data_IF_789828190268
#
_entry.id   IF_789828190268
#
_cell.length_a   1.000
_cell.length_b   1.000
_cell.length_c   1.000
_cell.angle_alpha   90.00
_cell.angle_beta   90.00
_cell.angle_gamma   90.00
#
_symmetry.space_group_name_H-M   'P 1'
#
loop_
_entity.id
_entity.type
_entity.pdbx_description
1 polymer ?
#
# COMPACT_ATOMS: atom_id res chain seq x y z
N UNK A 1 -4.71 11.08 -15.62
CA UNK A 1 -4.28 10.57 -14.52
C UNK A 1 -3.53 9.97 -14.15
N UNK A 2 -2.10 10.21 -13.47
CA UNK A 2 -0.79 9.72 -13.22
C UNK A 2 -1.34 8.81 -11.52
N UNK A 3 -1.48 7.94 -11.54
CA UNK A 3 -1.47 6.90 -10.54
C UNK A 3 -0.69 6.63 -9.79
N UNK A 4 0.81 6.86 -10.18
CA UNK A 4 1.64 6.59 -9.05
C UNK A 4 3.00 8.60 -9.35
N UNK A 5 3.20 8.74 -8.27
CA UNK A 5 4.41 9.57 -8.56
C UNK A 5 5.78 8.60 -8.67
N UNK A 6 6.76 9.29 -9.16
CA UNK A 6 7.68 8.83 -8.80
C UNK A 6 8.60 8.69 -7.34
N UNK A 7 9.37 8.30 -6.81
CA UNK A 7 9.77 8.27 -5.01
C UNK A 7 8.96 9.76 -4.59
N UNK A 8 8.77 9.40 -3.50
CA UNK A 8 8.36 10.77 -2.87
C UNK A 8 9.18 11.02 -2.49
N UNK A 9 9.49 12.57 -2.94
CA UNK A 9 11.16 13.37 -2.71
C UNK A 9 11.83 14.01 -0.79
N UNK A 10 11.07 12.87 0.22
CA UNK A 10 10.56 13.29 1.77
C UNK A 10 10.82 11.79 2.20
N UNK A 11 11.06 12.00 3.37
CA UNK A 11 11.93 10.63 4.09
C UNK A 11 10.57 10.37 4.73
N UNK A 12 10.63 9.26 4.79
CA UNK A 12 9.44 8.50 6.02
C UNK A 12 10.35 7.77 6.65
N UNK A 13 9.76 7.65 7.79
CA UNK A 13 10.49 6.70 9.25
C UNK A 13 9.54 5.64 9.79
N UNK A 14 9.85 4.78 9.84
CA UNK A 14 9.44 3.14 10.15
C UNK A 14 8.99 3.62 12.07
N UNK A 15 7.54 3.39 12.15
CA UNK A 15 6.77 4.23 13.79
C UNK A 15 6.99 2.68 14.00
N UNK A 16 6.97 1.40 13.48
CA UNK A 16 6.57 -0.03 14.29
C UNK A 16 6.10 -1.02 13.18
N UNK A 17 5.37 -2.23 13.76
CA UNK A 17 4.82 -3.11 12.93
C UNK A 17 3.66 -4.08 13.49
N UNK A 18 2.94 -4.17 12.18
CA UNK A 18 1.75 -4.64 12.69
C UNK A 18 1.44 -6.22 12.60
N UNK A 19 1.55 -7.17 12.45
CA UNK A 19 1.49 -8.58 12.20
C UNK A 19 2.74 -8.91 10.93
N UNK A 20 3.91 -7.87 11.51
CA UNK A 20 4.84 -8.14 10.61
C UNK A 20 5.45 -7.75 9.70
N UNK A 21 4.46 -6.70 9.57
CA UNK A 21 4.36 -5.61 8.31
C UNK A 21 4.88 -4.18 8.92
N UNK A 22 6.08 -3.75 8.57
CA UNK A 22 6.70 -2.81 8.84
C UNK A 22 5.32 -1.57 8.42
N UNK A 23 5.31 -0.72 9.57
CA UNK A 23 4.21 0.68 9.18
C UNK A 23 5.73 2.49 9.25
N UNK A 24 4.66 2.98 8.73
CA UNK A 24 5.93 4.18 8.21
C UNK A 24 5.15 5.72 8.17
N UNK A 25 5.10 6.80 8.57
CA UNK A 25 4.84 8.07 8.23
C UNK A 25 5.86 8.63 8.15
N UNK A 26 5.71 10.28 7.31
CA UNK A 26 6.08 11.03 7.03
C UNK A 26 7.27 11.91 8.19
N UNK A 27 8.51 12.57 8.08
CA UNK A 27 9.07 12.75 9.13
C UNK A 27 7.73 14.04 10.07
N UNK A 28 7.38 15.07 9.21
CA UNK A 28 6.44 15.32 9.84
C UNK A 28 5.10 15.31 10.57
N UNK A 29 4.85 13.94 10.25
CA UNK A 29 3.31 13.60 10.77
C UNK A 29 3.34 12.71 12.02
N UNK A 30 2.49 12.67 12.99
CA UNK A 30 2.68 12.08 14.07
C UNK A 30 2.28 10.54 14.10
N UNK A 31 3.12 9.64 14.72
CA UNK A 31 2.83 8.23 14.61
C UNK A 31 1.46 7.95 14.98
N UNK A 32 0.72 8.52 16.03
CA UNK A 32 -0.55 8.32 16.14
C UNK A 32 -1.32 8.27 15.24
N UNK A 33 -1.25 8.96 13.91
CA UNK A 33 -1.78 8.83 13.14
C UNK A 33 -2.40 7.09 12.14
N UNK A 34 -1.35 6.17 12.33
CA UNK A 34 -1.09 5.00 12.19
C UNK A 34 -1.27 4.20 13.32
N UNK A 35 -0.78 4.38 14.72
CA UNK A 35 -0.49 3.19 15.60
C UNK A 35 -2.03 3.95 16.72
N UNK A 36 -2.43 4.38 16.64
CA UNK A 36 -4.12 4.65 17.59
C UNK A 36 -4.91 3.29 17.53
N UNK A 37 -5.63 3.30 18.41
CA UNK A 37 -6.75 1.98 18.88
C UNK A 37 -7.19 1.92 18.04
N UNK A 38 -7.92 2.98 17.33
CA UNK A 38 -9.19 2.77 16.15
C UNK A 38 -8.59 2.35 15.07
N UNK A 39 -7.40 2.43 14.45
CA UNK A 39 -6.38 2.04 13.51
C UNK A 39 -6.47 -0.14 13.31
N UNK A 40 -6.09 -0.03 14.95
CA UNK A 40 -5.72 -1.80 14.60
C UNK A 40 -6.84 -2.77 13.96
N UNK A 41 -7.61 -2.66 13.94
CA UNK A 41 -8.85 -3.39 12.96
C UNK A 41 -8.54 -2.65 11.48
N UNK A 42 -8.53 -1.94 11.10
CA UNK A 42 -9.03 -1.73 9.68
C UNK A 42 -7.19 -2.07 8.92
N UNK A 43 -6.29 -1.46 9.96
CA UNK A 43 -4.74 -1.97 9.47
C UNK A 43 -4.91 -3.58 8.97
N UNK A 44 -5.26 -4.47 10.66
CA UNK A 44 -5.46 -5.67 10.37
C UNK A 44 -5.97 -6.56 8.84
N UNK A 45 -7.05 -5.90 8.31
CA UNK A 45 -7.60 -6.57 7.83
C UNK A 45 -6.97 -5.94 6.05
N UNK A 46 -6.16 -4.61 6.30
CA UNK A 46 -5.57 -4.25 4.91
C UNK A 46 -4.31 -5.31 4.80
N UNK A 47 -3.83 -5.13 6.00
CA UNK A 47 -2.66 -6.50 5.87
C UNK A 47 -3.11 -7.59 5.17
N UNK A 48 -4.44 -8.34 5.16
CA UNK A 48 -4.56 -9.89 5.17
C UNK A 48 -5.08 -9.45 3.79
N UNK A 49 -5.86 -8.26 3.55
CA UNK A 49 -5.92 -8.32 1.38
C UNK A 49 -4.74 -8.25 1.18
N UNK A 50 -3.42 -7.63 1.22
CA UNK A 50 -1.96 -7.61 1.10
C UNK A 50 -1.05 -8.58 1.18
N UNK A 51 -1.68 -9.59 2.05
CA UNK A 51 -0.89 -10.93 2.28
C UNK A 51 -1.50 -12.17 1.12
N UNK A 52 -2.79 -11.25 1.46
CA UNK A 52 -3.44 -12.72 0.07
C UNK A 52 -2.55 -12.15 -1.25
N UNK A 53 -2.49 -11.10 -1.68
CA UNK A 53 -1.87 -11.03 -3.20
C UNK A 53 -0.38 -10.92 -2.99
N UNK A 54 0.35 -11.05 -1.75
CA UNK A 54 1.66 -11.33 -1.74
C UNK A 54 1.63 -13.06 -2.07
N UNK A 55 0.60 -13.73 -1.55
CA UNK A 55 0.19 -15.46 -1.62
C UNK A 55 0.43 -15.85 -3.39
N UNK A 56 -0.60 -15.41 -3.49
CA UNK A 56 -0.63 -15.08 -5.18
C UNK A 56 0.55 -14.93 -6.56
N UNK A 57 1.48 -14.40 -5.66
CA UNK A 57 2.58 -13.79 -6.95
C UNK A 57 3.47 -15.04 -5.77
N UNK A 58 3.58 -15.51 -5.12
CA UNK A 58 4.58 -16.49 -4.40
C UNK A 58 5.46 -15.35 -3.73
N UNK A 59 5.48 -14.15 -3.42
CA UNK A 59 6.55 -12.98 -2.83
C UNK A 59 6.26 -13.04 -1.22
N UNK A 60 7.33 -12.83 -0.57
CA UNK A 60 7.62 -13.02 0.59
C UNK A 60 7.24 -11.71 1.58
N UNK A 61 5.99 -11.79 2.16
CA UNK A 61 5.27 -10.92 2.94
C UNK A 61 6.05 -9.61 3.66
N UNK A 62 7.50 -9.76 4.02
CA UNK A 62 8.76 -9.14 4.48
C UNK A 62 8.54 -7.80 3.46
N UNK A 63 8.62 -7.61 2.19
CA UNK A 63 8.56 -6.58 1.25
C UNK A 63 7.66 -5.58 1.22
N UNK A 64 6.14 -5.82 1.85
CA UNK A 64 5.26 -5.55 2.15
C UNK A 64 5.30 -4.76 3.70
N UNK A 65 5.27 -2.90 3.25
CA UNK A 65 5.06 -1.89 3.67
C UNK A 65 3.83 -1.47 3.94
N UNK A 66 3.27 -0.60 5.04
CA UNK A 66 1.94 -0.03 4.72
C UNK A 66 3.07 1.61 5.15
N UNK A 67 1.87 2.39 4.60
CA UNK A 67 2.45 3.88 5.33
C UNK A 67 1.09 5.05 5.33
N UNK A 68 1.09 5.93 5.99
CA UNK A 68 -0.06 6.51 6.39
C UNK A 68 0.62 8.40 6.10
N UNK A 69 -0.17 8.67 4.86
CA UNK A 69 -0.07 10.27 4.59
C UNK A 69 -1.09 10.87 3.85
N UNK A 70 -1.56 11.42 4.88
CA UNK A 70 -3.09 12.38 4.65
C UNK A 70 -2.92 13.28 3.40
N UNK A 71 -1.42 13.55 2.78
CA UNK A 71 -1.23 14.89 2.77
C UNK A 71 -1.05 14.84 0.79
N UNK A 72 -0.64 13.42 0.46
CA UNK A 72 -0.36 12.85 -0.77
C UNK A 72 -1.53 12.05 -1.48
N UNK A 73 -1.75 12.33 -3.02
CA UNK A 73 -2.32 11.54 -3.41
C UNK A 73 -1.54 10.27 -4.21
N UNK A 74 -0.39 10.05 -3.26
CA UNK A 74 0.09 8.27 -3.44
C UNK A 74 -0.76 7.17 -2.83
N UNK A 75 -1.31 6.35 -3.84
CA UNK A 75 -1.76 5.24 -3.19
C UNK A 75 -0.71 4.26 -2.91
N UNK A 76 0.38 4.28 -3.63
CA UNK A 76 1.48 3.20 -3.45
C UNK A 76 2.53 3.20 -4.08
N UNK A 77 3.56 2.86 -3.72
CA UNK A 77 4.91 3.06 -4.59
C UNK A 77 6.15 1.91 -4.35
N UNK A 78 7.12 1.64 -5.17
CA UNK A 78 8.16 0.47 -4.71
C UNK A 78 9.41 1.62 -4.52
N UNK A 79 9.93 1.13 -3.73
CA UNK A 79 11.27 1.39 -3.30
C UNK A 79 12.51 0.15 -2.85
N UNK A 80 13.55 0.30 -3.42
CA UNK A 80 14.41 -0.54 -3.94
C UNK A 80 13.63 -2.25 -3.59
N UNK A 81 12.60 -2.68 -4.28
CA UNK A 81 11.75 -3.63 -3.74
C UNK A 81 11.07 -4.08 -2.86
N UNK A 82 11.17 -2.83 -1.97
CA UNK A 82 9.63 -2.55 -1.25
C UNK A 82 8.53 -2.21 -1.41
N UNK A 83 7.61 -2.89 -1.46
CA UNK A 83 6.27 -2.05 -1.99
C UNK A 83 5.67 -1.41 -0.57
N UNK A 84 5.35 -0.59 -0.72
CA UNK A 84 4.57 0.83 0.01
C UNK A 84 2.99 1.09 -0.26
N UNK A 85 2.08 0.68 0.49
CA UNK A 85 0.93 0.67 0.34
C UNK A 85 0.12 2.09 1.43
N UNK A 86 -0.50 3.24 0.79
CA UNK A 86 -0.91 4.17 1.43
C UNK A 86 -2.46 3.94 2.28
N UNK A 87 -2.26 3.34 3.69
CA UNK A 87 -3.55 2.87 4.68
C UNK A 87 -4.89 4.51 4.06
N UNK A 88 -4.31 5.39 3.64
CA UNK A 88 -5.39 6.53 3.62
C UNK A 88 -6.31 6.31 2.84
N UNK A 89 -5.75 5.30 1.45
CA UNK A 89 -7.01 4.84 0.62
C UNK A 89 -7.90 4.10 0.88
N UNK A 90 -7.09 2.63 2.01
CA UNK A 90 -7.75 1.77 1.98
C UNK A 90 -8.81 2.41 3.48
N UNK A 91 -9.05 3.39 3.83
CA UNK A 91 -9.72 4.00 4.69
C UNK A 91 -10.83 4.57 4.40
N UNK A 92 -10.22 5.53 2.86
CA UNK A 92 -11.50 6.22 2.52
C UNK A 92 -12.04 5.28 1.00
N UNK A 93 -11.49 4.26 0.83
CA UNK A 93 -12.47 3.39 -0.78
C UNK A 93 -13.35 2.05 -0.01
N UNK A 94 -12.72 1.47 1.39
CA UNK A 94 -12.94 0.22 1.73
C UNK A 94 -13.02 -0.03 2.97
N UNK A 95 -12.85 0.78 4.04
CA UNK A 95 -12.59 0.40 5.03
C UNK A 95 -14.50 -0.08 5.35
N UNK A 96 -15.21 1.03 5.09
CA UNK A 96 -16.42 0.82 5.32
C UNK A 96 -17.41 -0.55 4.94
N UNK A 97 -17.25 -0.40 3.69
CA UNK A 97 -17.76 -1.98 2.69
C UNK A 97 -16.85 -3.08 2.86
N UNK A 98 -15.72 -3.07 4.42
CA UNK A 98 -14.83 -3.96 4.51
C UNK A 98 -15.11 -4.22 5.93
N UNK A 99 -16.12 -4.53 6.35
CA UNK A 99 -16.73 -4.33 8.19
C UNK A 99 -16.34 -5.49 8.74
N UNK A 100 -16.83 -6.68 8.06
CA UNK A 100 -16.78 -7.77 8.59
C UNK A 100 -15.93 -8.93 7.66
N UNK A 101 -15.70 -8.55 6.19
CA UNK A 101 -14.83 -9.44 5.50
C UNK A 101 -14.21 -8.30 4.18
N UNK A 102 -13.19 -8.58 3.75
CA UNK A 102 -12.73 -8.29 2.16
C UNK A 102 -13.98 -8.48 1.50
N UNK A 103 -14.56 -7.39 0.64
CA UNK A 103 -15.05 -7.19 -0.61
C UNK A 103 -14.56 -7.98 -1.92
N UNK A 104 -15.01 -8.45 -2.83
CA UNK A 104 -14.70 -8.77 -4.06
C UNK A 104 -13.71 -7.57 -4.43
N UNK A 105 -14.35 -6.38 -4.90
CA UNK A 105 -13.90 -4.60 -5.23
C UNK A 105 -13.01 -4.34 -4.51
N UNK A 106 -12.77 -4.56 -2.99
CA UNK A 106 -11.63 -3.98 -2.36
C UNK A 106 -10.46 -5.13 -2.82
N UNK A 107 -10.71 -6.59 -3.04
CA UNK A 107 -9.77 -7.08 -3.32
C UNK A 107 -8.95 -6.92 -4.89
N UNK A 108 -10.11 -6.90 -5.56
CA UNK A 108 -9.47 -6.58 -7.17
C UNK A 108 -8.92 -5.26 -7.10
N UNK A 109 -9.62 -4.11 -6.33
CA UNK A 109 -8.57 -2.90 -6.74
C UNK A 109 -7.05 -2.86 -6.61
N UNK A 110 -6.99 -4.10 -4.90
CA UNK A 110 -6.18 -3.80 -4.22
C UNK A 110 -4.97 -4.82 -5.19
N UNK A 111 -5.31 -6.27 -5.87
CA UNK A 111 -4.65 -6.71 -6.58
C UNK A 111 -4.01 -6.31 -8.00
N UNK A 112 -5.24 -5.13 -8.45
CA UNK A 112 -4.04 -4.34 -9.71
C UNK A 112 -3.17 -3.47 -8.93
N UNK A 113 -3.30 -2.66 -8.06
CA UNK A 113 -2.06 -1.77 -7.21
C UNK A 113 -1.15 -2.79 -7.02
N UNK A 114 -1.29 -3.73 -6.47
CA UNK A 114 -0.27 -4.70 -5.84
C UNK A 114 0.38 -5.11 -7.50
N UNK A 115 -0.13 -5.71 -8.39
CA UNK A 115 0.42 -6.09 -9.64
C UNK A 115 1.50 -5.06 -10.54
N UNK A 116 0.56 -3.52 -10.19
CA UNK A 116 1.19 -2.49 -10.72
C UNK A 116 2.89 -2.40 -9.87
N UNK A 117 2.65 -2.10 -8.24
CA UNK A 117 3.89 -1.65 -7.71
C UNK A 117 5.01 -3.04 -7.55
N UNK A 118 4.69 -4.05 -7.84
CA UNK A 118 5.15 -5.39 -8.31
C UNK A 118 6.14 -5.18 -9.05
N UNK A 119 5.63 -5.30 -10.41
CA UNK A 119 6.05 -4.53 -11.60
C UNK A 119 6.80 -3.66 -12.22
N UNK A 120 7.22 -2.96 -10.98
CA UNK A 120 8.51 -2.16 -10.89
C UNK A 120 9.98 -2.80 -10.74
N UNK A 121 9.50 -3.88 -9.67
CA UNK A 121 10.20 -4.79 -9.24
C UNK A 121 11.49 -5.30 -10.72
N UNK A 122 10.88 -5.07 -11.97
CA UNK A 122 11.43 -5.34 -13.27
C UNK A 122 11.83 -3.95 -14.59
N UNK A 123 10.80 -3.14 -14.08
CA UNK A 123 10.70 -1.94 -15.41
C UNK A 123 10.58 -0.67 -14.29
N UNK A 124 11.49 0.28 -14.19
CA UNK A 124 11.56 1.53 -13.88
C UNK A 124 10.98 2.98 -14.19
N UNK A 125 10.78 2.66 -15.79
CA UNK A 125 10.58 3.62 -16.14
C UNK A 125 9.22 3.55 -16.76
N UNK A 126 8.54 4.23 -16.59
CA UNK A 126 6.91 4.68 -17.45
C UNK A 126 7.63 4.79 -18.78
N UNK A 127 7.67 4.14 -20.34
CA UNK A 127 7.49 4.72 -21.08
C UNK A 127 5.74 4.33 -21.75
N UNK A 128 5.59 5.36 -22.39
CA UNK A 128 4.27 5.23 -22.62
C UNK A 128 3.68 4.19 -23.73
N UNK A 129 4.62 3.33 -23.89
CA UNK A 129 4.40 2.14 -24.57
C UNK A 129 3.37 0.78 -23.72
N UNK A 130 3.90 0.66 -22.64
CA UNK A 130 3.41 -0.07 -21.39
C UNK A 130 2.17 0.20 -20.82
N UNK A 131 1.49 1.41 -20.92
CA UNK A 131 0.51 2.04 -20.30
C UNK A 131 -0.58 0.84 -20.39
N UNK A 132 -1.27 0.57 -21.45
CA UNK A 132 -2.48 -0.07 -21.93
C UNK A 132 -3.04 -1.58 -20.88
N UNK A 133 -1.36 -1.96 -20.42
CA UNK A 133 -1.39 -3.66 -20.05
C UNK A 133 -1.64 -3.70 -18.62
N UNK A 134 -1.48 -2.81 -17.69
CA UNK A 134 -1.83 -2.61 -16.55
C UNK A 134 -3.56 -1.65 -15.52
N UNK A 135 -3.73 -1.44 -16.49
CA UNK A 135 -5.21 -0.87 -16.12
C UNK A 135 -6.50 -1.46 -16.77
#
# INVERSE_FOLDING_TARGET
MNYCETMPGYSMHCVGNLQKIELYVPTDVDQSEILSQSRIVPLSKFIYILKDQANVFEVTPKVIHIFYDNSKNSIAFNRDRALFFNLKFYLELHEQTCKNKPTIDAMTYWFTIYCHVLAHNFIQLHNTEFEPIIL
#
